data_IF_100717812558
#
_entry.id   IF_100717812558
#
_cell.length_a   1.000
_cell.length_b   1.000
_cell.length_c   1.000
_cell.angle_alpha   90.00
_cell.angle_beta   90.00
_cell.angle_gamma   90.00
#
_symmetry.space_group_name_H-M   'P 1'
#
loop_
_entity.id
_entity.type
_entity.pdbx_description
1 polymer ?
#
# COMPACT_ATOMS: atom_id res chain seq x y z
N UNK A 1 -8.81 -7.17 -24.86
CA UNK A 1 -7.78 -6.35 -23.38
C UNK A 1 -8.13 -6.40 -22.00
N UNK A 2 -7.78 -6.71 -21.27
CA UNK A 2 -8.74 -7.18 -20.32
C UNK A 2 -9.03 -5.46 -19.46
N UNK A 3 -9.54 -4.87 -18.50
CA UNK A 3 -9.96 -3.89 -18.05
C UNK A 3 -8.83 -3.48 -17.00
N UNK A 4 -8.14 -4.53 -16.26
CA UNK A 4 -6.66 -4.35 -15.86
C UNK A 4 -5.68 -3.47 -16.46
N UNK A 5 -5.99 -4.09 -17.72
CA UNK A 5 -4.28 -3.51 -18.51
C UNK A 5 -4.71 -2.09 -18.76
N UNK A 6 -6.02 -1.72 -18.59
CA UNK A 6 -6.49 -0.28 -19.12
C UNK A 6 -6.23 0.74 -17.66
N UNK A 7 -6.99 0.03 -16.78
CA UNK A 7 -6.43 0.51 -15.43
C UNK A 7 -5.14 0.67 -14.36
N UNK A 8 -4.28 -0.30 -15.02
CA UNK A 8 -2.71 0.01 -14.93
C UNK A 8 -1.87 1.18 -15.67
N UNK A 9 -2.71 1.10 -17.10
CA UNK A 9 -2.40 2.27 -18.09
C UNK A 9 -2.68 3.74 -17.37
N UNK A 10 -3.83 3.87 -16.91
CA UNK A 10 -4.41 5.09 -16.34
C UNK A 10 -4.05 5.51 -15.14
N UNK A 11 -3.41 4.68 -13.88
CA UNK A 11 -2.87 5.09 -13.23
C UNK A 11 -1.11 5.00 -12.80
N UNK A 12 -0.93 4.29 -14.09
CA UNK A 12 0.57 4.73 -14.50
C UNK A 12 0.89 6.15 -14.59
N UNK A 13 0.28 7.07 -15.39
CA UNK A 13 -0.14 8.30 -15.80
C UNK A 13 -0.27 9.77 -14.69
N UNK A 14 -1.18 9.22 -13.48
CA UNK A 14 -1.44 9.82 -12.21
C UNK A 14 -0.60 9.94 -10.99
N UNK A 15 0.67 8.58 -11.07
CA UNK A 15 0.96 8.34 -9.82
C UNK A 15 2.10 9.14 -9.09
N UNK A 16 2.40 9.70 -9.88
CA UNK A 16 3.51 10.90 -9.02
C UNK A 16 3.91 11.64 -8.25
N UNK A 17 2.70 12.76 -8.36
CA UNK A 17 2.23 14.10 -7.80
C UNK A 17 1.25 13.34 -6.67
N UNK A 18 2.11 13.76 -5.32
CA UNK A 18 1.68 12.73 -3.75
C UNK A 18 1.79 11.93 -3.24
N UNK A 19 2.45 11.46 -3.88
CA UNK A 19 3.52 10.34 -2.35
C UNK A 19 4.36 10.57 -2.10
N UNK A 20 4.61 10.82 -0.25
CA UNK A 20 6.00 11.09 0.33
C UNK A 20 6.53 9.85 0.29
N UNK A 21 7.87 10.25 0.56
CA UNK A 21 9.19 9.33 1.12
C UNK A 21 8.84 7.93 1.62
N UNK A 22 8.14 8.35 2.85
CA UNK A 22 7.56 7.28 3.57
C UNK A 22 6.62 6.42 2.53
N UNK A 23 5.46 7.40 1.76
CA UNK A 23 5.10 6.46 1.10
C UNK A 23 5.10 5.46 0.15
N UNK A 24 6.10 5.86 -0.30
CA UNK A 24 7.00 4.72 -1.51
C UNK A 24 8.20 4.16 -0.01
N UNK A 25 8.27 4.26 0.19
CA UNK A 25 8.97 3.03 1.62
C UNK A 25 8.04 1.94 1.90
N UNK A 26 6.41 2.09 2.47
CA UNK A 26 5.44 1.16 2.56
C UNK A 26 5.56 0.40 1.09
N UNK A 27 5.32 1.03 -0.30
CA UNK A 27 5.32 0.32 -1.06
C UNK A 27 6.27 -0.21 -1.33
N UNK A 28 7.78 -0.01 -1.24
CA UNK A 28 8.81 -1.06 -1.21
C UNK A 28 9.15 -2.34 -0.68
N UNK A 29 8.30 -2.22 0.71
CA UNK A 29 8.19 -3.21 2.24
C UNK A 29 7.47 -3.76 1.81
N UNK A 30 5.84 -3.46 0.97
CA UNK A 30 5.31 -4.42 0.54
C UNK A 30 5.74 -5.85 -0.87
N UNK A 31 6.40 -4.96 -1.56
CA UNK A 31 7.36 -5.36 -2.53
C UNK A 31 8.49 -6.57 -2.20
N UNK A 32 9.29 -5.87 -1.11
CA UNK A 32 9.91 -6.93 -0.52
C UNK A 32 9.10 -7.94 -0.13
N UNK A 33 8.40 -7.98 0.71
CA UNK A 33 7.40 -9.02 1.43
C UNK A 33 7.17 -10.35 0.21
N UNK A 34 7.00 -10.01 -0.66
CA UNK A 34 6.15 -10.90 -1.84
C UNK A 34 4.71 -10.28 -1.96
N UNK A 35 4.62 -9.04 -2.14
CA UNK A 35 2.95 -8.17 -2.67
C UNK A 35 2.57 -7.67 -1.33
N UNK A 36 2.33 -8.11 -0.34
CA UNK A 36 0.96 -8.08 1.05
C UNK A 36 2.38 -8.85 1.86
N UNK A 37 1.62 -7.90 3.33
CA UNK A 37 2.25 -8.45 4.78
C UNK A 37 0.99 -7.56 5.92
N UNK A 38 0.82 -8.18 6.93
CA UNK A 38 0.06 -7.58 7.82
C UNK A 38 0.87 -5.90 8.47
N UNK A 39 0.02 -5.46 8.83
CA UNK A 39 -0.21 -4.36 9.26
C UNK A 39 0.50 -3.87 10.94
N UNK A 40 0.92 -4.47 11.39
CA UNK A 40 1.76 -4.94 12.60
C UNK A 40 3.22 -5.07 12.31
N UNK A 41 3.47 -6.14 11.18
CA UNK A 41 4.68 -6.26 10.47
C UNK A 41 5.31 -4.87 10.16
N UNK A 42 4.53 -4.55 9.27
CA UNK A 42 4.69 -3.47 8.30
C UNK A 42 5.40 -2.51 8.86
N UNK A 43 4.65 -2.03 10.31
CA UNK A 43 4.98 -0.80 11.49
C UNK A 43 5.81 -1.38 11.99
N UNK A 44 6.30 -2.42 12.55
CA UNK A 44 7.65 -2.67 13.27
C UNK A 44 9.12 -3.00 11.75
N UNK A 45 8.51 -3.12 10.66
CA UNK A 45 9.75 -3.07 10.05
C UNK A 45 9.87 -1.29 9.44
N UNK A 46 9.11 -0.35 9.33
CA UNK A 46 9.68 0.76 9.27
C UNK A 46 9.96 1.65 10.22
N UNK A 47 9.98 1.04 11.33
CA UNK A 47 9.56 1.69 12.61
C UNK A 47 8.80 3.06 12.55
N UNK A 48 7.48 2.74 11.95
CA UNK A 48 6.38 3.96 12.32
C UNK A 48 5.27 3.35 13.14
N UNK A 49 4.71 4.31 13.81
CA UNK A 49 3.52 3.74 14.72
C UNK A 49 2.79 3.88 14.42
N UNK A 50 1.69 2.90 14.53
CA UNK A 50 0.74 1.90 14.00
C UNK A 50 -0.27 3.14 13.26
N UNK A 51 -0.80 4.06 14.22
CA UNK A 51 -1.90 5.42 13.84
C UNK A 51 -1.32 5.92 12.78
N UNK A 52 0.25 6.62 12.45
CA UNK A 52 0.72 7.24 11.75
C UNK A 52 0.85 6.63 10.71
N UNK A 53 0.68 5.09 10.46
CA UNK A 53 1.13 3.90 9.28
C UNK A 53 -0.39 3.90 8.66
N UNK A 54 -1.31 3.86 9.82
CA UNK A 54 -2.77 3.87 9.38
C UNK A 54 -3.39 4.89 8.23
N UNK A 55 -2.78 5.97 9.09
CA UNK A 55 -3.37 7.22 8.14
C UNK A 55 -2.48 7.11 6.41
N UNK A 56 -1.70 6.63 6.37
CA UNK A 56 -0.84 6.79 5.36
C UNK A 56 -1.51 5.47 4.48
N UNK A 57 -1.47 4.52 5.14
CA UNK A 57 -2.19 3.38 4.50
C UNK A 57 -4.19 3.25 3.65
N UNK A 58 -4.41 4.26 4.42
CA UNK A 58 -5.63 4.88 3.81
C UNK A 58 -5.49 5.79 2.77
N UNK A 59 -4.67 6.64 3.03
CA UNK A 59 -4.07 7.46 2.47
C UNK A 59 -3.71 6.56 0.76
N UNK A 60 -2.86 5.93 0.47
CA UNK A 60 -2.63 4.52 -0.47
C UNK A 60 -3.68 3.88 -1.12
N UNK A 61 -4.59 3.43 -0.13
CA UNK A 61 -5.89 2.38 -0.49
C UNK A 61 -6.63 3.48 -1.31
N UNK A 62 -7.15 4.49 -0.96
CA UNK A 62 -7.90 5.75 -1.56
C UNK A 62 -7.17 6.29 -3.17
N UNK A 63 -5.71 6.64 -3.16
CA UNK A 63 -5.19 6.40 -4.88
C UNK A 63 -5.01 4.58 -4.90
N UNK A 64 -5.61 3.63 -4.93
CA UNK A 64 -5.52 2.85 -5.31
C UNK A 64 -4.33 1.77 -5.29
N UNK A 65 -3.00 2.25 -4.44
CA UNK A 65 -1.74 1.42 -4.68
C UNK A 65 -2.12 0.20 -3.40
N UNK A 66 -2.65 -0.02 -2.69
CA UNK A 66 -3.47 -0.91 -2.11
C UNK A 66 -4.46 -1.27 -1.77
N UNK A 67 -4.55 -2.18 -1.38
CA UNK A 67 -5.96 -3.04 -0.57
C UNK A 67 -5.37 -3.70 0.49
N UNK A 68 -6.28 -2.68 1.62
CA UNK A 68 -6.51 -3.73 3.10
C UNK A 68 -7.73 -5.06 3.35
N UNK A 69 -7.17 -6.30 4.04
CA UNK A 69 -8.15 -7.06 3.79
C UNK A 69 -8.03 -7.81 5.64
N UNK A 70 -9.37 -7.87 6.04
CA UNK A 70 -8.96 -8.59 7.53
C UNK A 70 -8.50 -10.45 7.19
N UNK A 71 -7.85 -10.41 7.84
CA UNK A 71 -7.44 -12.15 7.62
C UNK A 71 -6.82 -12.41 9.29
N UNK A 72 -7.32 -13.33 9.63
CA UNK A 72 -7.35 -13.85 11.15
C UNK A 72 -7.38 -12.59 11.82
N UNK A 73 -8.54 -11.77 11.94
CA UNK A 73 -8.49 -10.80 13.17
C UNK A 73 -7.22 -9.51 12.71
N UNK A 74 -6.69 -9.57 11.97
CA UNK A 74 -5.93 -8.64 11.69
C UNK A 74 -6.09 -8.19 10.49
N UNK A 75 -5.25 -6.91 9.99
CA UNK A 75 -4.99 -6.39 8.88
C UNK A 75 -4.26 -6.58 8.10
N UNK A 76 -4.84 -6.88 7.04
CA UNK A 76 -3.37 -7.24 5.66
C UNK A 76 -3.42 -6.40 4.90
N UNK A 77 -2.26 -5.62 4.56
CA UNK A 77 -2.40 -4.80 3.42
C UNK A 77 -1.14 -5.46 2.28
N UNK A 78 -1.84 -5.14 0.92
CA UNK A 78 -1.41 -5.75 -0.35
C UNK A 78 -1.74 -4.96 -1.54
N UNK A 79 -0.28 -4.85 -2.29
CA UNK A 79 -0.40 -4.05 -2.97
C UNK A 79 -1.67 -4.71 -4.42
N UNK A 80 -2.37 -3.54 -5.09
CA UNK A 80 -3.47 -3.56 -5.62
C UNK A 80 -2.87 -4.52 -6.98
#
# INVERSE_FOLDING_TARGET
MSAAAAAALILRGRRKEGLSETDMEIIRALQAAGGGMFQSELAARLSIPTTTLWRRLRKLQELGYIVIERRGGRNYVRLT
#
